data_IF_568279748428
#
_entry.id   IF_568279748428
#
_cell.length_a   1.000
_cell.length_b   1.000
_cell.length_c   1.000
_cell.angle_alpha   90.00
_cell.angle_beta   90.00
_cell.angle_gamma   90.00
#
_symmetry.space_group_name_H-M   'P 1'
#
loop_
_entity.id
_entity.type
_entity.pdbx_description
1 polymer ?
#
# COMPACT_ATOMS: atom_id res chain seq x y z
N UNK A 1 8.98 -2.57 -11.81
CA UNK A 1 9.74 -2.38 -9.76
C UNK A 1 9.92 -1.01 -9.17
N UNK A 2 10.60 -0.34 -9.64
CA UNK A 2 12.01 1.12 -8.72
C UNK A 2 10.28 1.70 -8.76
N UNK A 3 9.33 1.86 -9.69
CA UNK A 3 8.09 3.24 -10.27
C UNK A 3 7.59 2.49 -9.12
N UNK A 4 6.79 1.33 -8.81
CA UNK A 4 5.78 0.73 -7.66
C UNK A 4 6.37 0.97 -6.34
N UNK A 5 7.55 0.49 -5.92
CA UNK A 5 8.29 0.98 -4.77
C UNK A 5 7.99 2.34 -4.61
N UNK A 6 7.97 3.16 -5.63
CA UNK A 6 8.36 4.72 -5.31
C UNK A 6 7.01 5.09 -5.32
N UNK A 7 5.94 4.66 -6.21
CA UNK A 7 4.75 4.77 -6.29
C UNK A 7 3.46 4.71 -4.80
N UNK A 8 4.02 3.28 -4.08
CA UNK A 8 3.66 2.62 -2.60
C UNK A 8 4.27 3.86 -1.72
N UNK A 9 5.33 3.68 -1.32
CA UNK A 9 6.22 4.90 -0.49
C UNK A 9 5.81 5.96 -0.72
N UNK A 10 5.10 6.80 -1.38
CA UNK A 10 4.48 8.36 -1.99
C UNK A 10 3.01 8.20 -1.57
N UNK A 11 2.37 6.88 -1.65
CA UNK A 11 0.77 6.83 -1.27
C UNK A 11 0.91 6.65 0.41
N UNK A 12 1.95 6.24 0.75
CA UNK A 12 2.28 5.66 2.30
C UNK A 12 2.98 7.01 3.10
N UNK A 13 3.29 8.06 2.22
CA UNK A 13 4.27 9.17 3.29
C UNK A 13 3.60 10.12 4.18
N UNK A 14 2.59 9.86 3.93
CA UNK A 14 1.46 11.70 4.71
C UNK A 14 0.71 11.22 5.62
N UNK A 15 1.11 11.08 7.03
CA UNK A 15 0.39 11.41 7.95
C UNK A 15 -0.24 13.06 7.88
N UNK A 16 -1.52 12.97 7.40
CA UNK A 16 -2.28 14.25 7.57
C UNK A 16 -2.66 14.99 6.64
N UNK A 17 -2.64 13.67 5.39
CA UNK A 17 -3.92 14.63 4.23
C UNK A 17 -4.99 14.71 4.46
N UNK A 18 -6.38 15.43 3.66
CA UNK A 18 -7.37 16.28 4.30
C UNK A 18 -8.14 15.04 4.38
N UNK A 19 -8.93 15.01 5.49
CA UNK A 19 -10.20 14.10 5.74
C UNK A 19 -10.81 13.79 4.76
N UNK A 20 -11.52 12.55 4.89
CA UNK A 20 -12.03 11.53 4.06
C UNK A 20 -13.15 11.97 2.75
N UNK A 21 -13.10 12.99 2.60
CA UNK A 21 -13.94 13.54 1.49
C UNK A 21 -13.13 14.39 0.42
N UNK A 22 -11.36 14.40 0.39
CA UNK A 22 -10.80 14.58 -0.40
C UNK A 22 -10.06 13.48 -1.08
N UNK A 23 -10.46 12.31 -0.81
CA UNK A 23 -9.29 11.24 -1.41
C UNK A 23 -9.41 11.45 -3.01
N UNK A 24 -8.39 11.69 -3.69
CA UNK A 24 -8.25 11.47 -5.04
C UNK A 24 -8.45 9.83 -5.47
N UNK A 25 -10.09 9.67 -5.98
CA UNK A 25 -9.59 8.52 -6.43
C UNK A 25 -8.30 7.58 -7.40
N UNK A 26 -8.14 8.72 -8.35
CA UNK A 26 -6.78 8.53 -9.29
C UNK A 26 -5.36 7.73 -8.05
N UNK A 27 -5.28 8.49 -6.71
CA UNK A 27 -3.99 8.21 -5.97
C UNK A 27 -4.12 7.07 -4.87
N UNK A 28 -5.63 6.59 -4.42
CA UNK A 28 -6.02 5.50 -4.32
C UNK A 28 -5.86 4.29 -5.18
N UNK A 29 -6.03 4.27 -6.48
CA UNK A 29 -5.29 3.22 -7.46
C UNK A 29 -4.18 3.59 -7.87
N UNK A 30 -3.78 4.54 -8.10
CA UNK A 30 -1.72 4.29 -8.24
C UNK A 30 -1.50 3.91 -7.12
N UNK A 31 -1.65 4.01 -5.68
CA UNK A 31 -1.24 3.57 -4.53
C UNK A 31 -1.68 1.53 -4.86
N UNK A 32 -2.99 0.93 -4.82
CA UNK A 32 -3.39 -0.17 -4.63
C UNK A 32 -2.67 -0.73 -5.75
N UNK A 33 -3.06 -0.30 -6.97
CA UNK A 33 -1.63 -0.49 -7.96
C UNK A 33 -0.15 -1.21 -7.67
N UNK A 34 0.63 -0.31 -7.28
CA UNK A 34 1.89 -0.26 -6.73
C UNK A 34 1.50 -1.49 -5.70
N UNK A 35 0.65 -1.43 -4.71
CA UNK A 35 1.15 -2.30 -3.66
C UNK A 35 0.97 -3.93 -4.24
N UNK A 36 0.05 -3.89 -5.21
CA UNK A 36 -0.46 -4.89 -5.81
C UNK A 36 0.52 -5.56 -7.04
N UNK A 37 1.33 -4.85 -7.84
CA UNK A 37 2.48 -4.69 -8.29
C UNK A 37 3.78 -5.48 -7.94
N UNK A 38 4.18 -5.23 -6.25
CA UNK A 38 4.68 -5.13 -5.68
C UNK A 38 5.11 -6.70 -5.19
N UNK A 39 3.91 -7.00 -4.63
CA UNK A 39 3.25 -8.25 -4.08
C UNK A 39 3.38 -9.15 -5.41
N UNK A 40 2.95 -9.16 -6.12
CA UNK A 40 3.29 -9.98 -7.64
C UNK A 40 4.65 -10.19 -8.22
N UNK A 41 5.74 -9.52 -7.67
CA UNK A 41 7.18 -9.22 -8.00
C UNK A 41 7.89 -9.83 -6.80
N UNK A 42 6.75 -9.94 -5.67
CA UNK A 42 7.59 -10.99 -4.52
C UNK A 42 7.29 -11.94 -4.85
N UNK A 43 6.48 -12.49 -5.39
CA UNK A 43 5.65 -13.83 -5.94
C UNK A 43 6.68 -14.75 -6.36
N UNK A 44 6.73 -13.74 -8.16
CA UNK A 44 7.41 -14.11 -9.16
C UNK A 44 9.21 -14.31 -8.58
N UNK A 45 10.05 -13.96 -7.06
CA UNK A 45 10.94 -14.37 -7.27
C UNK A 45 11.12 -15.56 -6.15
N UNK A 46 12.14 -16.27 -6.41
CA UNK A 46 12.50 -17.25 -5.12
C UNK A 46 12.92 -16.23 -3.73
N UNK A 47 13.00 -17.42 -2.33
CA UNK A 47 12.66 -16.42 -0.91
C UNK A 47 13.89 -15.67 -0.78
N UNK A 48 15.22 -16.11 -1.38
CA UNK A 48 16.76 -15.64 -1.28
C UNK A 48 16.43 -14.40 -1.63
N UNK A 49 16.00 -14.06 -3.11
CA UNK A 49 15.90 -13.00 -4.03
C UNK A 49 15.07 -12.22 -3.54
N UNK A 50 13.76 -12.59 -3.01
CA UNK A 50 12.45 -11.44 -2.49
C UNK A 50 12.93 -11.37 -1.49
N UNK A 51 13.59 -11.53 -0.40
CA UNK A 51 14.15 -11.01 1.19
C UNK A 51 14.23 -9.32 0.92
N UNK A 52 15.42 -8.57 0.50
CA UNK A 52 15.55 -7.70 0.37
C UNK A 52 14.49 -6.57 -0.28
N UNK A 53 13.21 -6.64 -1.18
CA UNK A 53 12.22 -6.12 -1.38
C UNK A 53 11.30 -6.15 -0.59
N UNK A 54 10.80 -7.53 -0.23
CA UNK A 54 9.90 -7.73 1.08
C UNK A 54 10.30 -6.49 1.83
N UNK A 55 11.65 -7.07 2.56
CA UNK A 55 11.87 -6.44 4.37
C UNK A 55 11.60 -4.36 3.52
N UNK A 56 11.81 -4.48 2.39
CA UNK A 56 11.50 -2.69 2.36
C UNK A 56 9.93 -2.46 1.73
N UNK A 57 9.28 -3.58 1.42
CA UNK A 57 7.73 -3.23 1.44
C UNK A 57 7.08 -3.80 2.93
N UNK A 58 7.54 -4.79 3.72
CA UNK A 58 7.22 -4.49 4.93
C UNK A 58 7.26 -3.55 5.87
N UNK A 59 8.49 -2.56 5.46
CA UNK A 59 8.69 -0.99 6.18
C UNK A 59 7.26 -0.40 5.84
N UNK A 60 7.29 -0.24 4.94
CA UNK A 60 6.30 0.96 3.96
C UNK A 60 4.71 0.13 4.50
N UNK A 61 4.57 -1.15 4.22
CA UNK A 61 3.32 -1.28 5.15
C UNK A 61 3.04 -1.14 6.17
N UNK A 62 4.19 -1.28 7.25
CA UNK A 62 4.54 -1.05 8.51
C UNK A 62 3.82 0.55 8.57
N UNK A 63 3.80 1.00 7.83
CA UNK A 63 4.01 2.81 8.49
C UNK A 63 2.41 3.33 8.27
N UNK A 64 2.38 2.70 6.82
CA UNK A 64 0.33 2.61 6.26
C UNK A 64 -0.16 1.95 7.12
N UNK A 65 0.08 1.03 8.08
CA UNK A 65 -0.78 0.30 8.66
C UNK A 65 -0.72 1.33 10.03
N UNK A 66 -0.01 1.64 10.64
CA UNK A 66 0.16 2.60 11.97
C UNK A 66 -0.79 3.41 11.50
N UNK A 67 -0.67 4.50 10.01
CA UNK A 67 -1.55 5.90 10.12
C UNK A 67 -2.89 5.00 9.27
N UNK A 68 -3.37 4.29 9.48
CA UNK A 68 -4.97 3.66 9.23
C UNK A 68 -6.13 3.22 9.54
N UNK A 69 -6.79 3.32 9.73
CA UNK A 69 -8.12 3.04 9.74
C UNK A 69 -8.30 1.85 8.86
N UNK A 70 -8.84 0.66 9.48
CA UNK A 70 -10.02 -0.10 8.91
C UNK A 70 -11.45 0.40 8.53
N UNK A 71 -11.95 0.26 7.19
CA UNK A 71 -12.83 0.93 6.38
C UNK A 71 -13.83 -0.50 6.71
N UNK A 72 -15.05 0.03 7.08
CA UNK A 72 -16.31 -1.04 7.60
C UNK A 72 -17.07 -0.88 5.96
N UNK A 73 -17.05 -0.19 5.62
CA UNK A 73 -17.68 -0.41 4.20
C UNK A 73 -16.96 -0.78 2.88
N UNK A 74 -15.62 -1.32 3.38
CA UNK A 74 -14.93 -1.91 1.91
C UNK A 74 -15.13 -3.90 2.21
N UNK A 75 -15.07 -4.58 1.34
CA UNK A 75 -15.82 -5.58 1.64
C UNK A 75 -14.61 -6.16 1.63
N UNK A 76 -14.58 -7.58 2.64
CA UNK A 76 -13.73 -7.88 2.94
C UNK A 76 -12.88 -8.90 2.16
N UNK A 77 -13.51 -9.62 0.98
CA UNK A 77 -12.89 -10.15 -0.13
C UNK A 77 -11.60 -9.21 -0.29
N UNK A 78 -11.38 -7.75 -0.32
CA UNK A 78 -10.38 -7.24 -0.88
C UNK A 78 -9.15 -7.42 -0.18
N UNK A 79 -7.95 -6.96 -0.52
CA UNK A 79 -6.70 -7.06 0.34
C UNK A 79 -6.56 -6.33 1.30
N UNK A 80 -5.92 -6.33 1.98
CA UNK A 80 -5.43 -5.92 3.83
C UNK A 80 -5.37 -4.37 3.28
N UNK A 81 -4.74 -3.61 2.29
CA UNK A 81 -4.58 -2.42 2.05
C UNK A 81 -5.73 -1.21 1.66
N UNK A 82 -6.48 -2.46 0.79
CA UNK A 82 -7.47 -1.55 0.19
C UNK A 82 -8.60 -1.71 1.19
N UNK A 83 -8.67 -2.51 2.12
CA UNK A 83 -9.42 -2.10 3.26
C UNK A 83 -9.47 -0.84 4.42
N UNK A 84 -7.97 -0.36 3.80
CA UNK A 84 -7.48 0.95 4.99
C UNK A 84 -7.77 1.83 4.19
N UNK A 85 -8.22 3.14 5.57
CA UNK A 85 -8.53 4.53 5.25
C UNK A 85 -7.72 5.46 6.26
N UNK A 86 -7.86 6.25 5.82
CA UNK A 86 -6.96 7.59 6.64
C UNK A 86 -8.00 8.17 7.70
N UNK A 87 -7.32 8.33 8.92
CA UNK A 87 -8.37 8.62 10.00
C UNK A 87 -8.42 10.20 10.00
#
# INVERSE_FOLDING_TARGET
MKVALRNWRWFTRIPLGPPTWERDPYEDEVGFTARATLEAAIWALNRREAKPLRDLVDRVDAAFYAATVNDPFTALARPWWERRQWH
#
